data_IF_218363573919
#
_entry.id   IF_218363573919
#
_cell.length_a   1.000
_cell.length_b   1.000
_cell.length_c   1.000
_cell.angle_alpha   90.00
_cell.angle_beta   90.00
_cell.angle_gamma   90.00
#
_symmetry.space_group_name_H-M   'P 1'
#
loop_
_entity.id
_entity.type
_entity.pdbx_description
1 polymer ?
#
# COMPACT_ATOMS: atom_id res chain seq x y z
N UNK A 1 -47.78 -19.88 -1.68
CA UNK A 1 -46.75 -19.00 -1.20
C UNK A 1 -45.73 -19.01 -1.64
N UNK A 2 -45.23 -18.38 -2.60
CA UNK A 2 -43.81 -18.29 -3.29
C UNK A 2 -42.87 -17.73 -2.30
N UNK A 3 -42.04 -17.75 -1.37
CA UNK A 3 -41.05 -17.22 -0.58
C UNK A 3 -39.58 -17.09 -0.87
N UNK A 4 -39.64 -15.73 -1.14
CA UNK A 4 -38.72 -14.64 -2.19
C UNK A 4 -37.14 -15.13 -1.54
N UNK A 5 -36.51 -15.49 -2.30
CA UNK A 5 -34.85 -15.68 -2.06
C UNK A 5 -34.44 -14.58 -1.85
N UNK A 6 -34.04 -13.83 -0.66
CA UNK A 6 -33.21 -12.49 -0.62
C UNK A 6 -31.51 -12.63 -1.03
N UNK A 7 -31.19 -11.85 -1.75
CA UNK A 7 -29.88 -11.56 -2.41
C UNK A 7 -28.91 -11.96 -1.29
N UNK A 8 -28.09 -12.60 -1.14
CA UNK A 8 -26.99 -12.73 -0.04
C UNK A 8 -26.33 -11.59 -0.46
N UNK A 9 -25.82 -11.31 1.37
CA UNK A 9 -25.30 -10.45 1.13
C UNK A 9 -23.25 -11.38 0.83
N UNK A 10 -22.47 -10.40 0.35
CA UNK A 10 -21.20 -10.90 -0.24
C UNK A 10 -20.51 -11.38 1.23
N UNK A 11 -20.30 -12.97 1.33
CA UNK A 11 -19.90 -13.90 2.53
C UNK A 11 -18.31 -12.60 3.28
N UNK A 12 -18.46 -11.83 4.29
CA UNK A 12 -17.10 -11.74 4.43
C UNK A 12 -16.27 -13.43 5.21
N UNK A 13 -15.59 -13.56 3.88
CA UNK A 13 -14.92 -14.43 3.31
C UNK A 13 -13.64 -13.49 4.05
N UNK A 14 -12.93 -14.84 5.14
CA UNK A 14 -11.45 -14.47 5.94
C UNK A 14 -10.99 -13.70 6.01
N UNK A 15 -10.86 -12.40 4.86
CA UNK A 15 -10.00 -11.29 4.56
C UNK A 15 -9.25 -10.79 5.63
N UNK A 16 -9.07 -11.26 6.91
CA UNK A 16 -8.24 -10.98 8.06
C UNK A 16 -6.94 -11.33 7.86
N UNK A 17 -6.92 -12.81 7.34
CA UNK A 17 -5.39 -13.05 7.06
C UNK A 17 -4.78 -12.61 5.19
N UNK A 18 -5.37 -12.03 4.66
CA UNK A 18 -5.37 -11.58 3.09
C UNK A 18 -4.41 -10.54 3.51
N UNK A 19 -3.17 -10.77 2.36
CA UNK A 19 -2.26 -9.54 2.36
C UNK A 19 -2.80 -8.34 1.30
N UNK A 20 -2.61 -7.08 1.76
CA UNK A 20 -3.24 -6.10 1.07
C UNK A 20 -2.23 -5.26 0.84
N UNK A 21 -1.51 -5.07 -0.88
CA UNK A 21 0.06 -4.17 -1.00
C UNK A 21 -0.78 -3.33 -1.97
N UNK A 22 -0.20 -1.96 -2.02
CA UNK A 22 -0.59 -1.56 -2.69
C UNK A 22 0.78 -0.79 -3.49
N UNK A 23 0.63 -0.82 -4.82
CA UNK A 23 1.92 -1.01 -5.89
C UNK A 23 1.56 0.04 -6.67
N UNK A 24 2.90 1.34 -7.43
CA UNK A 24 2.93 2.36 -7.85
C UNK A 24 3.45 2.08 -9.17
N UNK A 25 4.46 1.32 -9.22
CA UNK A 25 5.35 1.25 -10.27
C UNK A 25 5.49 -0.58 -11.24
N UNK A 26 7.13 -0.68 -10.79
CA UNK A 26 7.39 -2.11 -11.29
C UNK A 26 6.69 -3.67 -11.12
N UNK A 27 5.75 -3.58 -10.03
CA UNK A 27 5.29 -4.55 -9.79
C UNK A 27 3.44 -4.26 -10.28
N UNK A 28 2.86 -2.91 -10.94
CA UNK A 28 2.07 -2.97 -10.92
C UNK A 28 1.93 -3.98 -12.49
N UNK A 29 0.54 -4.09 -12.62
CA UNK A 29 0.92 -5.27 -14.15
C UNK A 29 0.76 -5.27 -15.37
N UNK A 30 1.72 -5.63 -16.29
CA UNK A 30 2.12 -5.24 -17.54
C UNK A 30 3.68 -4.83 -17.37
N UNK A 31 3.82 -4.87 -16.04
CA UNK A 31 5.32 -4.37 -15.66
C UNK A 31 6.51 -5.44 -15.28
N UNK A 32 7.68 -5.44 -15.47
CA UNK A 32 8.42 -6.19 -15.70
C UNK A 32 8.90 -7.61 -14.26
N UNK A 33 8.59 -6.85 -12.93
CA UNK A 33 8.44 -7.64 -11.76
C UNK A 33 6.91 -8.13 -11.57
N UNK A 34 6.23 -7.43 -12.46
CA UNK A 34 4.67 -8.45 -11.84
C UNK A 34 4.63 -9.57 -11.89
N UNK A 35 4.75 -10.56 -13.40
CA UNK A 35 4.77 -11.92 -13.77
C UNK A 35 5.53 -12.64 -12.45
N UNK A 36 6.54 -12.09 -12.21
CA UNK A 36 7.85 -13.23 -11.09
C UNK A 36 7.29 -13.09 -10.12
N UNK A 37 6.66 -11.55 -8.82
CA UNK A 37 6.42 -11.70 -7.85
C UNK A 37 4.87 -11.49 -7.42
N UNK A 38 4.40 -10.71 -8.39
CA UNK A 38 2.42 -11.09 -8.18
C UNK A 38 1.40 -12.08 -9.05
N UNK A 39 2.55 -13.46 -9.14
CA UNK A 39 2.03 -14.54 -9.83
C UNK A 39 0.98 -15.09 -8.69
N UNK A 40 -0.45 -15.11 -9.09
CA UNK A 40 -1.47 -15.59 -8.13
C UNK A 40 -2.31 -14.89 -6.92
N UNK A 41 -1.70 -13.44 -8.13
CA UNK A 41 -2.59 -12.56 -6.99
C UNK A 41 -4.00 -13.25 -7.30
N UNK A 42 -5.23 -12.45 -6.04
CA UNK A 42 -6.38 -12.55 -6.16
C UNK A 42 -7.30 -11.63 -6.82
N UNK A 43 -6.60 -10.69 -6.49
CA UNK A 43 -7.08 -9.05 -7.19
C UNK A 43 -6.56 -8.38 -7.14
N UNK A 44 -6.75 -7.79 -8.46
CA UNK A 44 -6.12 -6.22 -8.77
C UNK A 44 -6.55 -4.74 -9.17
N UNK A 45 -6.95 -4.52 -8.45
CA UNK A 45 -7.81 -2.98 -8.69
C UNK A 45 -7.10 -1.71 -8.52
N UNK A 46 -8.02 -1.23 -9.52
CA UNK A 46 -7.43 0.61 -9.49
C UNK A 46 -7.49 1.23 -7.83
N UNK A 47 -6.11 1.79 -7.55
CA UNK A 47 -5.96 2.54 -6.05
C UNK A 47 -5.41 3.83 -6.05
N UNK A 48 -5.46 4.28 -5.33
CA UNK A 48 -5.06 5.79 -4.83
C UNK A 48 -4.40 5.75 -3.57
N UNK A 49 -3.22 6.42 -3.44
CA UNK A 49 -2.61 6.79 -1.59
C UNK A 49 -2.77 8.55 -1.80
N UNK A 50 -2.51 9.03 -0.69
CA UNK A 50 -2.07 10.51 -0.86
C UNK A 50 -0.59 10.38 -0.39
N UNK A 51 0.75 10.77 -1.02
CA UNK A 51 1.94 11.28 -0.97
C UNK A 51 2.38 12.27 -2.27
N UNK A 52 3.52 11.59 -2.83
CA UNK A 52 4.43 12.63 -3.87
C UNK A 52 4.86 11.46 -4.85
N UNK A 53 4.86 11.26 -6.03
CA UNK A 53 5.72 10.09 -6.72
C UNK A 53 6.95 11.37 -7.53
N UNK A 54 8.01 10.19 -7.75
CA UNK A 54 8.89 10.66 -8.37
C UNK A 54 9.51 10.02 -9.49
N UNK A 55 10.26 10.11 -10.20
CA UNK A 55 10.89 9.22 -10.92
C UNK A 55 12.62 9.67 -10.90
N UNK A 56 13.36 8.35 -10.87
CA UNK A 56 14.61 8.43 -11.02
C UNK A 56 15.28 8.55 -12.27
N UNK A 57 16.89 9.02 -12.94
CA UNK A 57 17.30 8.75 -14.17
C UNK A 57 16.89 7.77 -14.53
N UNK A 58 16.82 6.44 -14.24
CA UNK A 58 16.91 5.30 -14.40
C UNK A 58 15.53 4.98 -15.15
N UNK A 59 14.30 5.99 -14.69
CA UNK A 59 13.01 5.40 -14.75
C UNK A 59 12.17 4.80 -13.95
N UNK A 60 13.13 4.79 -12.92
CA UNK A 60 12.13 3.87 -11.58
C UNK A 60 11.57 4.91 -10.73
N UNK A 61 10.11 4.74 -10.40
CA UNK A 61 9.08 5.40 -9.46
C UNK A 61 9.67 5.15 -8.33
N UNK A 62 9.84 6.13 -7.47
CA UNK A 62 10.14 6.24 -5.87
C UNK A 62 8.66 7.08 -5.11
N UNK A 63 8.37 6.83 -4.23
CA UNK A 63 6.87 7.77 -3.37
C UNK A 63 7.49 7.79 -2.09
N UNK A 64 6.70 8.84 -1.73
CA UNK A 64 6.85 9.81 -0.34
C UNK A 64 5.16 9.71 0.16
N UNK A 65 5.30 9.60 1.38
CA UNK A 65 3.89 9.69 1.66
C UNK A 65 4.10 10.68 3.18
N UNK A 66 3.36 11.47 3.70
CA UNK A 66 3.36 12.29 4.77
C UNK A 66 3.57 11.43 5.98
N UNK A 67 4.14 11.69 7.19
CA UNK A 67 4.42 10.71 8.38
C UNK A 67 2.77 10.47 9.20
N UNK A 68 2.58 11.45 8.84
CA UNK A 68 1.02 11.15 9.55
C UNK A 68 0.28 10.72 9.11
N UNK A 69 0.43 10.36 7.81
CA UNK A 69 -0.73 8.98 7.29
C UNK A 69 -0.13 7.58 7.58
N UNK A 70 1.40 7.60 7.61
CA UNK A 70 1.82 6.07 8.32
C UNK A 70 0.95 5.35 9.37
N UNK A 71 0.80 4.51 9.59
CA UNK A 71 -0.22 3.91 10.23
C UNK A 71 0.85 2.88 11.15
N UNK A 72 1.89 2.34 10.48
CA UNK A 72 2.43 1.39 11.13
C UNK A 72 3.81 1.38 10.21
N UNK A 73 4.63 0.63 10.91
CA UNK A 73 5.87 0.10 9.52
C UNK A 73 6.19 -1.50 10.09
N UNK A 74 6.21 -2.09 9.08
CA UNK A 74 6.84 -3.28 8.56
C UNK A 74 7.63 -3.98 9.22
N UNK A 75 7.20 -5.69 9.87
CA UNK A 75 7.98 -6.17 10.24
C UNK A 75 9.05 -7.22 9.52
N UNK A 76 9.45 -7.90 10.06
CA UNK A 76 9.96 -9.20 9.60
C UNK A 76 9.01 -10.81 9.86
N UNK A 77 8.13 -10.32 10.47
CA UNK A 77 6.63 -11.44 10.36
C UNK A 77 5.48 -10.97 9.76
N UNK A 78 5.72 -11.70 8.46
CA UNK A 78 4.36 -11.48 7.37
C UNK A 78 3.55 -11.62 8.32
N UNK A 79 2.65 -12.89 9.16
CA UNK A 79 1.80 -12.84 9.32
C UNK A 79 1.26 -12.12 10.94
N UNK A 80 2.47 -11.11 11.59
CA UNK A 80 2.27 -10.20 12.36
C UNK A 80 1.61 -8.55 11.68
N UNK A 81 2.48 -8.47 10.12
CA UNK A 81 1.94 -7.34 9.42
C UNK A 81 0.50 -7.42 9.02
N UNK A 82 -0.13 -8.38 8.36
CA UNK A 82 -1.11 -8.88 8.41
C UNK A 82 -2.14 -8.64 9.38
N UNK A 83 -1.33 -9.35 10.60
CA UNK A 83 -3.32 -9.00 11.76
C UNK A 83 -3.20 -7.47 11.88
N UNK A 84 -1.96 -6.94 11.87
CA UNK A 84 -2.36 -5.13 12.01
C UNK A 84 -2.90 -4.93 10.95
N UNK A 85 -3.23 -4.95 9.87
CA UNK A 85 -3.70 -4.50 8.63
C UNK A 85 -5.16 -4.80 8.95
N UNK A 86 -5.08 -6.23 9.62
CA UNK A 86 -6.70 -7.01 9.90
C UNK A 86 -7.23 -5.36 11.12
N UNK A 87 -6.24 -5.74 12.26
CA UNK A 87 -6.53 -4.90 13.17
C UNK A 87 -7.31 -3.16 12.82
N UNK A 88 -6.18 -2.77 11.67
CA UNK A 88 -6.64 -1.39 11.49
C UNK A 88 -8.54 -1.52 11.34
N UNK A 89 -8.17 -2.37 9.75
CA UNK A 89 -9.70 -2.45 9.31
C UNK A 89 -10.95 -2.19 10.07
N UNK A 90 -10.57 -3.32 10.81
CA UNK A 90 -11.82 -3.55 12.10
C UNK A 90 -12.04 -2.66 12.41
N UNK A 91 -11.22 -1.43 13.20
CA UNK A 91 -10.98 -0.15 13.63
C UNK A 91 -11.81 0.41 12.64
N UNK A 92 -11.97 0.64 11.35
CA UNK A 92 -12.48 1.89 10.53
C UNK A 92 -13.93 1.37 10.67
N UNK A 93 -14.56 0.24 10.66
CA UNK A 93 -15.58 -0.52 10.35
C UNK A 93 -16.16 -0.31 12.05
N UNK A 94 -15.90 0.22 13.29
CA UNK A 94 -16.48 0.63 14.42
C UNK A 94 -15.33 1.80 14.99
N UNK A 95 -15.71 3.40 14.69
CA UNK A 95 -14.62 4.32 14.84
C UNK A 95 -15.10 4.60 16.51
N UNK A 96 -13.95 4.21 17.43
CA UNK A 96 -13.69 5.49 18.07
C UNK A 96 -13.39 6.30 18.31
N UNK A 97 -13.72 7.83 19.48
CA UNK A 97 -13.46 9.41 18.63
C UNK A 97 -11.83 9.15 19.03
N UNK A 98 -11.68 9.73 17.69
CA UNK A 98 -10.41 9.97 17.62
C UNK A 98 -9.59 11.61 18.40
N UNK A 99 -8.41 11.37 19.12
CA UNK A 99 -7.92 12.52 19.43
C UNK A 99 -7.93 13.65 18.22
N UNK A 100 -7.61 14.65 18.32
CA UNK A 100 -7.56 15.90 17.17
C UNK A 100 -6.15 15.72 16.93
N UNK A 101 -5.60 15.27 15.79
CA UNK A 101 -3.87 15.17 15.48
C UNK A 101 -4.35 16.74 14.20
N UNK A 102 -3.28 17.24 14.82
CA UNK A 102 -2.59 18.20 14.37
C UNK A 102 -1.83 18.00 12.99
N UNK A 103 -2.18 17.78 11.70
CA UNK A 103 -1.20 18.01 10.23
C UNK A 103 0.50 18.80 11.11
N UNK A 104 1.49 18.02 10.94
CA UNK A 104 2.64 18.52 11.13
C UNK A 104 2.81 19.38 9.01
N UNK A 105 3.23 20.26 8.93
CA UNK A 105 3.22 21.12 7.38
C UNK A 105 4.74 20.98 7.17
N UNK A 106 4.68 19.90 6.57
CA UNK A 106 6.18 19.22 5.56
C UNK A 106 6.31 20.14 4.72
N UNK A 107 7.66 20.65 4.85
CA UNK A 107 8.41 21.59 3.41
C UNK A 107 8.57 20.86 2.82
N UNK A 108 7.79 21.11 1.56
CA UNK A 108 7.77 20.46 0.23
C UNK A 108 6.79 20.77 -1.21
N UNK A 109 7.11 20.08 -2.03
CA UNK A 109 5.97 20.57 -3.07
C UNK A 109 4.18 19.60 -2.52
N UNK A 110 3.43 20.45 -2.61
CA UNK A 110 2.18 19.92 -2.13
C UNK A 110 1.46 18.03 -2.30
N UNK A 111 1.42 17.60 -0.86
CA UNK A 111 1.01 16.70 -1.57
C UNK A 111 0.05 16.41 -2.19
N UNK A 112 -0.46 14.81 -2.70
CA UNK A 112 -1.58 14.82 -3.90
C UNK A 112 -1.70 13.04 -3.97
N UNK A 113 -2.61 13.03 -5.16
CA UNK A 113 -3.20 11.44 -5.20
C UNK A 113 -1.99 11.15 -6.01
N UNK A 114 -1.75 10.22 -5.50
CA UNK A 114 -0.50 8.60 -6.21
C UNK A 114 -1.19 7.29 -6.62
N UNK A 115 -1.34 7.23 -7.99
CA UNK A 115 -2.01 6.27 -8.43
C UNK A 115 -1.79 4.89 -8.82
N UNK A 116 -2.38 3.82 -8.16
CA UNK A 116 -1.23 2.41 -8.77
C UNK A 116 -2.15 1.47 -8.51
N UNK A 117 -2.21 0.34 -8.22
CA UNK A 117 -2.72 -0.54 -8.15
C UNK A 117 -3.08 -1.32 -6.54
N UNK A 118 -4.00 -1.47 -6.54
CA UNK A 118 -4.00 -1.98 -5.08
C UNK A 118 -4.15 -3.99 -4.87
N UNK A 119 -3.00 -4.62 -4.70
CA UNK A 119 -2.98 -6.19 -4.82
C UNK A 119 -3.76 -6.77 -4.01
N UNK A 120 -4.45 -8.02 -3.96
CA UNK A 120 -4.24 -9.02 -2.62
C UNK A 120 -3.77 -10.19 -2.78
N UNK A 121 -3.49 -10.88 -1.82
CA UNK A 121 -2.82 -12.41 -1.77
C UNK A 121 -3.12 -13.07 -0.66
N UNK A 122 -2.86 -14.38 -0.64
CA UNK A 122 -3.41 -15.21 0.53
C UNK A 122 -2.10 -15.91 0.60
N UNK A 123 -1.17 -15.41 0.16
CA UNK A 123 0.51 -16.00 0.80
C UNK A 123 1.26 -15.29 1.26
N UNK A 124 1.16 -14.88 2.51
CA UNK A 124 1.79 -13.34 3.21
C UNK A 124 3.05 -13.46 3.21
N UNK A 125 3.26 -15.36 4.00
CA UNK A 125 4.54 -16.02 4.31
C UNK A 125 5.47 -15.92 3.52
N UNK A 126 4.77 -16.07 2.53
CA UNK A 126 5.73 -16.29 0.77
C UNK A 126 6.14 -14.80 -0.23
N UNK A 127 4.66 -14.44 0.18
CA UNK A 127 4.96 -13.04 -0.79
C UNK A 127 5.69 -11.73 0.05
N UNK A 128 5.57 -11.64 0.95
CA UNK A 128 6.45 -10.64 1.78
C UNK A 128 7.63 -10.60 1.61
N UNK A 129 8.06 -11.63 1.60
CA UNK A 129 9.76 -12.17 2.07
C UNK A 129 10.40 -11.91 0.81
N UNK A 130 9.49 -12.08 -0.69
CA UNK A 130 9.58 -12.27 -1.45
C UNK A 130 10.41 -10.97 -2.26
N UNK A 131 8.93 -9.83 -1.87
CA UNK A 131 9.18 -8.43 -2.59
C UNK A 131 9.95 -7.89 -1.64
N UNK A 132 9.77 -8.16 -0.02
CA UNK A 132 11.01 -7.57 0.50
C UNK A 132 12.47 -7.36 0.19
N UNK A 133 12.87 -8.78 -0.29
CA UNK A 133 14.53 -8.87 -1.04
C UNK A 133 14.20 -8.03 -2.41
N UNK A 134 13.24 -8.12 -2.86
CA UNK A 134 13.14 -6.94 -4.63
C UNK A 134 13.79 -5.42 -4.22
N UNK A 135 12.45 -5.26 -2.96
CA UNK A 135 13.18 -3.91 -2.64
C UNK A 135 13.64 -3.56 -1.88
N UNK A 136 14.95 -4.41 -1.06
CA UNK A 136 16.04 -3.92 -0.20
C UNK A 136 15.42 -3.77 1.14
N UNK A 137 14.14 -4.34 1.87
CA UNK A 137 13.53 -4.44 2.68
C UNK A 137 14.01 -4.93 3.88
N UNK A 138 14.79 -4.42 5.12
CA UNK A 138 15.72 -4.76 6.00
C UNK A 138 15.37 -4.60 7.29
N UNK A 139 14.37 -4.71 8.10
CA UNK A 139 13.95 -4.17 9.40
C UNK A 139 14.97 -3.89 10.51
N UNK A 140 15.48 -3.10 10.50
CA UNK A 140 16.39 -2.47 11.81
C UNK A 140 18.37 -2.72 10.96
N UNK A 141 17.94 -2.08 9.77
CA UNK A 141 19.18 -2.27 8.86
C UNK A 141 18.92 -1.26 8.19
N UNK A 142 20.13 -0.68 6.90
CA UNK A 142 20.23 0.26 5.99
C UNK A 142 18.80 0.02 4.74
N UNK A 143 17.82 0.64 4.58
CA UNK A 143 16.85 0.09 3.41
C UNK A 143 17.24 1.26 2.75
N UNK A 144 16.73 0.94 1.19
CA UNK A 144 16.39 2.00 0.26
C UNK A 144 15.11 2.40 0.48
N UNK A 145 13.90 1.44 0.75
CA UNK A 145 12.41 1.39 0.49
C UNK A 145 12.42 1.15 2.03
N UNK A 146 11.27 1.42 2.96
CA UNK A 146 10.08 1.00 3.96
C UNK A 146 8.81 1.09 3.65
N UNK A 147 8.49 -0.70 4.34
CA UNK A 147 7.25 -0.43 4.02
C UNK A 147 6.51 -0.11 5.08
N UNK A 148 5.27 0.18 4.85
CA UNK A 148 4.20 1.09 5.48
C UNK A 148 3.34 1.02 5.20
N UNK A 149 2.29 0.90 6.05
CA UNK A 149 0.67 0.57 6.31
C UNK A 149 0.06 1.65 6.24
N UNK A 150 -0.41 1.92 5.34
CA UNK A 150 -1.54 3.49 4.76
C UNK A 150 -2.91 3.34 4.55
N UNK A 151 -3.51 4.47 4.42
CA UNK A 151 -4.69 3.95 3.71
C UNK A 151 -4.85 4.21 2.42
N UNK A 152 -5.40 3.14 1.57
CA UNK A 152 -5.74 3.22 -0.02
C UNK A 152 -7.44 3.32 -0.20
N UNK A 153 -7.41 4.22 -1.18
CA UNK A 153 -8.83 4.44 -1.83
C UNK A 153 -8.69 3.47 -3.10
N UNK A 154 -9.77 2.12 -2.91
CA UNK A 154 -9.84 1.43 -4.40
C UNK A 154 -11.94 1.37 -3.56
N UNK A 155 -11.90 1.66 -5.13
CA UNK A 155 -13.37 1.40 -5.83
C UNK A 155 -14.53 1.87 -4.83
N UNK A 156 -13.98 3.00 -4.39
CA UNK A 156 -15.03 4.39 -3.39
C UNK A 156 -15.01 3.80 -2.09
N UNK A 157 -13.85 2.45 -1.52
CA UNK A 157 -14.03 1.97 -0.29
C UNK A 157 -12.15 2.73 0.30
N UNK A 158 -12.15 2.87 1.54
CA UNK A 158 -10.96 3.06 1.69
C UNK A 158 -10.22 1.84 2.60
N UNK A 159 -9.35 1.54 2.68
CA UNK A 159 -8.44 0.00 3.25
C UNK A 159 -7.22 0.09 3.63
N UNK A 160 -7.12 -0.42 4.60
CA UNK A 160 -5.33 -0.01 4.88
C UNK A 160 -4.45 -1.22 3.86
N UNK A 161 -3.34 -0.81 3.71
CA UNK A 161 -2.41 -1.58 2.36
C UNK A 161 -1.17 -1.18 3.01
N UNK A 162 -0.31 -2.33 3.00
CA UNK A 162 1.18 -2.29 2.58
C UNK A 162 1.21 -0.96 1.57
N UNK A 163 2.39 -0.57 1.87
CA UNK A 163 3.20 0.16 0.61
C UNK A 163 4.50 -0.03 0.67
N UNK A 164 5.71 0.33 -0.02
CA UNK A 164 7.11 0.29 -0.02
C UNK A 164 7.30 2.10 -0.34
N UNK A 165 7.88 2.60 0.16
CA UNK A 165 8.03 4.11 0.43
C UNK A 165 9.80 4.48 0.48
N UNK A 166 10.00 5.35 -0.36
CA UNK A 166 11.53 5.92 -0.14
C UNK A 166 11.46 7.25 0.95
N UNK A 167 12.53 6.91 2.19
CA UNK A 167 12.95 7.62 2.75
C UNK A 167 14.27 8.99 2.02
N UNK A 168 12.99 9.88 1.44
CA UNK A 168 14.25 10.49 0.77
C UNK A 168 15.32 11.68 1.73
N UNK A 169 16.45 11.42 1.16
CA UNK A 169 17.68 12.02 2.41
C UNK A 169 17.38 13.35 1.39
N UNK A 170 17.70 14.22 1.61
CA UNK A 170 17.90 15.43 1.06
C UNK A 170 18.45 15.91 -0.23
N UNK A 171 19.33 15.24 -0.23
CA UNK A 171 20.25 15.34 -1.67
C UNK A 171 20.45 14.36 -2.86
N UNK A 172 19.47 13.85 -3.35
CA UNK A 172 18.88 13.29 -4.60
C UNK A 172 18.29 13.89 -5.70
N UNK A 173 18.53 13.78 -6.72
CA UNK A 173 17.75 15.04 -7.74
C UNK A 173 16.57 14.09 -8.42
N UNK A 174 15.78 13.69 -7.96
CA UNK A 174 14.47 13.25 -8.19
C UNK A 174 14.06 14.41 -9.06
N UNK A 175 12.65 13.66 -10.57
CA UNK A 175 12.01 14.44 -11.67
C UNK A 175 10.75 14.47 -10.99
N UNK A 176 9.95 15.22 -9.85
CA UNK A 176 8.64 14.92 -9.75
C UNK A 176 7.62 14.77 -10.65
N UNK A 177 6.57 13.99 -10.40
CA UNK A 177 5.89 13.25 -11.20
C UNK A 177 4.30 14.08 -10.64
N UNK A 178 4.15 14.98 -11.56
CA UNK A 178 2.58 15.88 -10.50
C UNK A 178 1.90 15.14 -10.49
N UNK A 179 1.44 14.24 -11.43
CA UNK A 179 0.06 13.57 -12.32
C UNK A 179 -0.58 12.63 -11.15
N UNK A 180 0.49 12.11 -10.03
CA UNK A 180 0.84 11.17 -9.36
C UNK A 180 0.79 9.35 -10.08
N UNK A 181 0.76 9.48 -11.01
CA UNK A 181 0.96 8.17 -12.23
C UNK A 181 2.27 8.01 -12.43
N UNK A 182 2.24 6.73 -12.55
CA UNK A 182 4.04 6.30 -13.24
C UNK A 182 3.66 5.21 -14.31
N UNK A 183 3.65 5.53 -15.76
CA UNK A 183 3.07 5.14 -16.22
C UNK A 183 1.91 3.94 -16.35
N UNK A 184 1.39 4.04 -17.51
CA UNK A 184 -0.26 3.77 -17.85
C UNK A 184 -0.17 2.19 -18.54
#
# INVERSE_FOLDING_TARGET
>A
MNQAMNPTKPSNANTSGMLRLFVYGTLKRGFWNHDRFCRGVLTVEDAVVHGRLFETSSGIPFLEVPDEDVIAIGTTNPLADVATQAHVAARMSNPEPTPDRLPKKGTGAPWGPVYGELLTFDDPENRLPAIDRLEGFHPGGPCLYRRVLVLAQAHGTVLPAWLYVVEVTSNRSFKPLPSGKWRS
#
